data_IF_535587297050
#
_entry.id   IF_535587297050
#
_cell.length_a   1.000
_cell.length_b   1.000
_cell.length_c   1.000
_cell.angle_alpha   90.00
_cell.angle_beta   90.00
_cell.angle_gamma   90.00
#
_symmetry.space_group_name_H-M   'P 1'
#
loop_
_entity.id
_entity.type
_entity.pdbx_description
1 polymer ?
#
# COMPACT_ATOMS: atom_id res chain seq x y z
N UNK A 1 -54.94 2.17 -11.39
CA UNK A 1 -53.74 1.46 -11.10
C UNK A 1 -52.16 1.79 -11.78
N UNK A 2 -52.30 3.17 -11.48
CA UNK A 2 -50.97 4.22 -11.98
C UNK A 2 -49.89 4.06 -11.29
N UNK A 3 -49.05 3.56 -12.48
CA UNK A 3 -47.65 3.78 -12.28
C UNK A 3 -46.62 4.73 -11.99
N UNK A 4 -46.20 4.65 -10.46
CA UNK A 4 -45.18 5.90 -10.46
C UNK A 4 -43.85 5.79 -11.45
N UNK A 5 -43.49 7.09 -12.14
CA UNK A 5 -42.24 7.04 -12.78
C UNK A 5 -40.81 6.52 -12.18
N UNK A 6 -40.87 5.48 -12.96
CA UNK A 6 -38.77 4.64 -12.84
C UNK A 6 -37.55 5.89 -12.11
N UNK A 7 -38.09 7.16 -12.47
CA UNK A 7 -36.98 8.16 -12.20
C UNK A 7 -36.65 8.55 -10.90
N UNK A 8 -37.26 7.90 -10.07
CA UNK A 8 -37.41 8.47 -8.80
C UNK A 8 -36.69 7.30 -7.48
N UNK A 9 -36.10 6.31 -8.22
CA UNK A 9 -35.76 4.96 -7.89
C UNK A 9 -33.99 5.18 -7.93
N UNK A 10 -33.70 6.19 -8.79
CA UNK A 10 -32.03 6.44 -8.65
C UNK A 10 -31.77 7.31 -8.49
N UNK A 11 -32.56 8.01 -8.15
CA UNK A 11 -32.12 9.18 -6.97
C UNK A 11 -31.73 9.01 -6.21
N UNK A 12 -32.43 7.74 -5.65
CA UNK A 12 -31.78 7.49 -3.78
C UNK A 12 -30.77 6.87 -3.75
N UNK A 13 -30.16 5.80 -4.54
CA UNK A 13 -28.63 5.33 -4.86
C UNK A 13 -27.69 5.98 -4.67
N UNK A 14 -27.73 7.10 -5.05
CA UNK A 14 -26.52 8.12 -4.91
C UNK A 14 -26.45 9.06 -3.91
N UNK A 15 -27.07 9.23 -2.62
CA UNK A 15 -27.63 9.70 -1.72
C UNK A 15 -27.08 9.32 -0.61
N UNK A 16 -26.30 7.77 -0.61
CA UNK A 16 -25.75 6.99 0.45
C UNK A 16 -24.17 6.40 0.11
N UNK A 17 -23.48 7.69 -0.73
CA UNK A 17 -21.98 7.58 -1.15
C UNK A 17 -21.46 8.69 -0.61
N UNK A 18 -21.66 9.51 0.28
CA UNK A 18 -20.64 10.79 1.25
C UNK A 18 -20.95 10.58 2.67
N UNK A 19 -20.38 9.62 3.09
CA UNK A 19 -20.14 9.43 4.16
C UNK A 19 -19.09 10.93 4.79
N UNK A 20 -20.45 11.68 5.97
CA UNK A 20 -20.13 12.91 6.55
C UNK A 20 -19.33 12.24 7.71
N UNK A 21 -17.80 12.94 7.68
CA UNK A 21 -16.90 13.39 8.44
C UNK A 21 -17.53 13.01 9.68
N UNK A 22 -17.39 12.30 10.27
CA UNK A 22 -18.03 12.26 12.26
C UNK A 22 -16.78 13.04 13.00
N UNK A 23 -15.47 13.99 12.78
CA UNK A 23 -15.30 14.17 14.24
C UNK A 23 -14.92 13.10 15.12
N UNK A 24 -14.08 12.71 15.33
CA UNK A 24 -13.73 11.36 16.82
C UNK A 24 -11.94 11.92 17.16
N UNK A 25 -11.55 13.07 17.97
CA UNK A 25 -10.42 13.30 18.42
C UNK A 25 -9.76 12.20 18.93
N UNK A 26 -9.11 11.93 18.44
CA UNK A 26 -7.71 10.83 19.51
C UNK A 26 -6.28 11.66 18.67
N UNK A 27 -6.35 12.49 19.99
CA UNK A 27 -4.70 12.87 20.01
C UNK A 27 -3.80 12.34 19.64
N UNK A 28 -2.94 12.34 18.33
CA UNK A 28 -1.79 11.60 18.46
C UNK A 28 -1.14 12.62 17.99
N UNK A 29 -0.17 13.16 18.54
CA UNK A 29 1.23 14.22 18.23
C UNK A 29 2.36 13.27 17.39
N UNK A 30 2.10 12.96 16.28
CA UNK A 30 3.00 12.40 15.44
C UNK A 30 3.92 13.24 14.85
N UNK A 31 4.84 14.07 14.78
CA UNK A 31 5.76 14.00 14.42
C UNK A 31 5.80 13.92 12.76
N UNK A 32 6.27 15.09 11.92
CA UNK A 32 6.39 15.52 10.76
C UNK A 32 7.39 14.32 10.75
N UNK A 33 7.40 13.14 10.22
CA UNK A 33 8.82 12.38 9.87
C UNK A 33 8.70 12.85 8.26
N UNK A 34 9.99 13.86 7.94
CA UNK A 34 10.27 13.89 6.33
C UNK A 34 10.84 12.56 6.01
N UNK A 35 10.15 12.26 4.96
CA UNK A 35 10.42 11.28 4.19
C UNK A 35 11.99 10.83 4.01
N UNK A 36 12.54 9.66 4.83
CA UNK A 36 13.71 9.48 4.58
C UNK A 36 14.66 9.33 2.90
N UNK A 37 15.90 10.15 2.79
CA UNK A 37 16.01 10.02 1.43
C UNK A 37 16.57 8.68 1.05
N UNK A 38 15.94 8.42 -0.09
CA UNK A 38 15.85 7.13 -1.00
C UNK A 38 17.40 6.64 -0.67
N UNK A 39 18.71 6.79 -0.18
CA UNK A 39 19.37 5.83 -0.09
C UNK A 39 20.24 5.85 1.55
N UNK A 40 19.64 5.20 2.02
CA UNK A 40 20.41 4.50 3.18
C UNK A 40 20.79 3.46 2.69
N UNK A 41 21.93 2.67 2.16
CA UNK A 41 22.39 1.34 2.48
C UNK A 41 22.71 1.09 3.88
N UNK A 42 21.59 0.83 4.94
CA UNK A 42 22.19 0.55 6.22
C UNK A 42 21.31 -1.11 5.88
N UNK A 43 22.98 -2.09 5.63
CA UNK A 43 23.12 -3.18 5.88
C UNK A 43 22.90 -3.46 7.26
N UNK A 44 21.55 -3.66 7.84
CA UNK A 44 21.16 -3.99 9.28
C UNK A 44 20.84 -5.39 8.82
N UNK A 45 21.28 -6.47 9.64
CA UNK A 45 20.28 -8.01 9.30
C UNK A 45 18.56 -7.56 8.99
N UNK A 46 17.83 -7.41 8.00
CA UNK A 46 16.83 -7.62 7.97
C UNK A 46 16.49 -8.93 8.50
N UNK A 47 15.26 -8.67 9.57
CA UNK A 47 15.00 -9.90 10.48
C UNK A 47 13.37 -10.10 9.70
N UNK A 48 13.07 -11.24 9.94
CA UNK A 48 11.80 -11.69 9.66
C UNK A 48 10.75 -10.24 10.24
N UNK A 49 11.18 -10.24 11.53
CA UNK A 49 9.86 -9.58 12.02
C UNK A 49 9.87 -7.89 11.17
N UNK A 50 10.65 -7.30 10.29
CA UNK A 50 10.76 -6.06 9.69
C UNK A 50 9.95 -6.36 8.56
N UNK A 51 9.73 -7.37 8.01
CA UNK A 51 9.03 -7.64 6.35
C UNK A 51 7.62 -8.07 6.77
N UNK A 52 7.77 -8.74 7.62
CA UNK A 52 6.51 -9.14 8.28
C UNK A 52 5.47 -7.13 9.34
N UNK A 53 6.13 -6.76 9.68
CA UNK A 53 5.68 -5.43 9.93
C UNK A 53 5.74 -4.49 8.77
N UNK A 54 5.66 -4.18 7.78
CA UNK A 54 5.89 -3.92 6.74
C UNK A 54 4.34 -4.33 5.59
N UNK A 55 4.42 -5.80 5.70
CA UNK A 55 3.23 -6.73 5.85
C UNK A 55 1.87 -6.15 6.13
N UNK A 56 2.14 -6.32 7.57
CA UNK A 56 1.17 -5.59 7.98
C UNK A 56 0.67 -4.00 7.97
N UNK A 57 1.55 -3.44 7.35
CA UNK A 57 0.96 -1.69 7.20
C UNK A 57 0.19 -1.69 5.67
N UNK A 58 0.62 -2.75 5.12
CA UNK A 58 0.03 -2.97 3.69
C UNK A 58 -1.41 -3.90 3.97
N UNK A 59 -1.46 -4.42 5.15
CA UNK A 59 -2.62 -5.46 5.12
C UNK A 59 -4.03 -4.93 5.79
N UNK A 60 -3.94 -3.78 6.04
CA UNK A 60 -5.33 -2.74 6.57
C UNK A 60 -6.39 -3.68 5.96
N UNK A 61 -7.49 -3.44 6.74
CA UNK A 61 -8.87 -3.88 5.99
C UNK A 61 -9.36 -5.14 5.41
N UNK A 62 -7.74 -5.79 5.38
CA UNK A 62 -7.90 -7.57 4.35
C UNK A 62 -8.37 -8.58 5.25
N UNK A 63 -9.07 -10.07 4.67
CA UNK A 63 -9.38 -10.61 5.70
C UNK A 63 -8.34 -11.17 6.33
N UNK A 64 -9.04 -11.92 7.67
CA UNK A 64 -8.01 -12.42 8.58
C UNK A 64 -7.38 -14.08 7.61
N UNK A 65 -7.32 -14.31 6.66
CA UNK A 65 -7.03 -15.40 5.81
C UNK A 65 -5.77 -15.09 5.18
N UNK A 66 -5.40 -13.83 5.45
CA UNK A 66 -3.81 -13.15 4.79
C UNK A 66 -2.83 -13.23 5.97
N UNK A 67 -1.87 -14.35 6.04
CA UNK A 67 -0.98 -14.53 7.36
C UNK A 67 0.43 -13.44 6.68
N UNK A 68 0.56 -12.08 7.47
CA UNK A 68 1.65 -11.54 6.57
C UNK A 68 2.86 -12.09 7.04
N UNK A 69 3.02 -13.18 8.35
CA UNK A 69 4.85 -13.85 8.44
C UNK A 69 4.61 -14.73 8.02
N UNK A 70 4.01 -15.27 7.35
CA UNK A 70 3.98 -16.69 6.58
C UNK A 70 4.83 -15.87 5.36
N UNK A 71 4.29 -14.79 4.86
CA UNK A 71 5.09 -14.06 3.89
C UNK A 71 6.13 -13.67 3.97
N UNK A 72 6.70 -13.40 5.45
CA UNK A 72 7.62 -12.02 5.46
C UNK A 72 8.95 -13.72 5.74
N UNK A 73 8.73 -15.10 6.22
CA UNK A 73 9.65 -16.01 6.15
C UNK A 73 9.90 -16.43 4.95
N UNK A 74 9.16 -16.25 3.34
CA UNK A 74 8.74 -16.71 2.07
C UNK A 74 10.16 -15.85 1.46
N UNK A 75 9.75 -14.20 1.19
CA UNK A 75 10.51 -13.27 1.54
C UNK A 75 11.92 -13.95 1.95
N UNK A 76 11.92 -13.69 3.04
CA UNK A 76 13.55 -13.54 3.87
C UNK A 76 14.43 -14.95 3.18
N UNK A 77 13.34 -16.21 2.99
CA UNK A 77 14.18 -17.18 2.14
C UNK A 77 14.92 -17.49 0.34
N UNK A 78 14.23 -15.94 0.19
CA UNK A 78 15.02 -15.53 -1.09
C UNK A 78 15.85 -14.10 -1.13
N UNK A 79 15.67 -13.73 0.05
CA UNK A 79 17.03 -12.44 0.18
C UNK A 79 18.01 -12.99 0.23
N UNK A 80 19.03 -12.17 -0.38
CA UNK A 80 20.78 -11.86 -0.87
C UNK A 80 21.40 -10.83 0.89
N UNK A 81 22.30 -11.17 0.96
CA UNK A 81 22.27 -10.36 2.18
C UNK A 81 22.60 -8.83 1.57
N UNK A 82 22.77 -8.66 0.64
CA UNK A 82 22.86 -7.04 -0.14
C UNK A 82 21.66 -6.10 -0.19
N UNK A 83 20.68 -7.12 -0.42
CA UNK A 83 19.79 -6.40 -1.06
C UNK A 83 19.37 -5.49 -0.56
N UNK A 84 18.87 -4.90 -1.90
CA UNK A 84 18.00 -3.28 -1.71
C UNK A 84 17.21 -3.49 -1.20
N UNK A 85 16.21 -2.02 -0.80
CA UNK A 85 15.13 -1.58 -0.29
C UNK A 85 13.50 -1.70 -1.20
N UNK A 86 14.24 -1.61 -2.43
CA UNK A 86 13.48 -1.42 -3.81
C UNK A 86 13.20 -3.40 -3.80
N UNK A 87 14.49 -4.34 -4.18
CA UNK A 87 14.62 -5.42 -4.46
C UNK A 87 13.79 -5.93 -3.59
N UNK A 88 13.87 -5.87 -2.04
CA UNK A 88 13.09 -6.64 -1.52
C UNK A 88 11.64 -6.40 -1.14
N UNK A 89 10.83 -5.08 -1.83
CA UNK A 89 9.90 -4.95 -2.14
C UNK A 89 9.30 -5.53 -3.14
N UNK A 90 9.92 -5.67 -4.68
CA UNK A 90 9.39 -6.41 -5.44
C UNK A 90 9.55 -7.46 -5.17
N UNK A 91 10.66 -8.22 -4.51
CA UNK A 91 10.17 -9.91 -3.92
C UNK A 91 9.13 -10.03 -3.57
N UNK A 92 8.42 -8.89 -2.47
CA UNK A 92 6.95 -9.24 -1.38
C UNK A 92 5.86 -8.87 -2.35
N UNK A 93 6.24 -8.20 -3.30
CA UNK A 93 5.03 -8.00 -4.11
C UNK A 93 5.16 -9.32 -5.04
N UNK A 94 6.09 -9.69 -5.77
CA UNK A 94 6.03 -11.03 -6.46
C UNK A 94 5.34 -12.27 -5.31
N UNK A 95 6.19 -12.71 -4.28
CA UNK A 95 5.65 -13.49 -3.23
C UNK A 95 4.01 -13.08 -3.09
N UNK A 96 3.70 -12.47 -2.70
CA UNK A 96 2.16 -11.76 -2.99
C UNK A 96 1.17 -12.05 -4.26
N UNK A 97 1.75 -12.05 -5.13
CA UNK A 97 0.86 -12.18 -6.45
C UNK A 97 0.98 -13.82 -6.71
N UNK A 98 1.96 -14.39 -6.15
CA UNK A 98 2.10 -15.69 -6.29
C UNK A 98 0.89 -16.66 -5.71
N UNK A 99 0.52 -15.68 -4.44
CA UNK A 99 -0.17 -16.39 -3.69
C UNK A 99 -2.01 -15.51 -3.73
N UNK A 100 -2.50 -15.22 -4.49
CA UNK A 100 -3.18 -14.47 -4.99
C UNK A 100 -4.14 -15.81 -5.99
N UNK A 101 -3.35 -16.43 -5.65
CA UNK A 101 -4.14 -18.26 -6.35
C UNK A 101 -5.16 -18.53 -5.11
N UNK A 102 -4.44 -18.29 -4.30
CA UNK A 102 -5.44 -18.90 -2.81
C UNK A 102 -6.80 -18.17 -2.47
N UNK A 103 -5.89 -16.75 -2.37
CA UNK A 103 -7.12 -16.09 -1.97
C UNK A 103 -7.19 -14.44 -2.87
N UNK A 104 -8.12 -14.02 -3.27
CA UNK A 104 -7.91 -12.16 -4.08
C UNK A 104 -7.59 -11.99 -3.48
N UNK A 105 -6.97 -11.22 -1.76
CA UNK A 105 -7.02 -10.30 -1.04
C UNK A 105 -5.35 -10.50 -1.06
N UNK A 106 -4.78 -11.58 -1.33
CA UNK A 106 -3.17 -11.52 -1.97
C UNK A 106 -3.25 -10.64 -2.87
N UNK A 107 -3.95 -10.38 -3.85
CA UNK A 107 -3.69 -9.48 -5.38
C UNK A 107 -3.53 -8.37 -4.76
N UNK A 108 -4.55 -8.05 -3.79
CA UNK A 108 -4.94 -6.34 -3.33
C UNK A 108 -3.76 -6.21 -2.11
N UNK A 109 -3.36 -7.13 -1.67
CA UNK A 109 -2.00 -6.77 -1.02
C UNK A 109 -0.80 -6.79 -2.31
N UNK A 110 -0.52 -7.64 -3.11
CA UNK A 110 0.19 -7.52 -3.95
C UNK A 110 0.49 -6.27 -4.77
N UNK A 111 -0.85 -5.42 -4.98
CA UNK A 111 -1.06 -4.18 -5.80
C UNK A 111 -0.78 -3.01 -4.76
N UNK A 112 -0.69 -3.09 -3.57
CA UNK A 112 -0.72 -2.30 -2.64
C UNK A 112 1.26 -2.16 -1.87
N UNK A 113 2.01 -3.12 -2.42
CA UNK A 113 2.79 -2.90 -1.96
C UNK A 113 3.64 -2.76 -3.27
N UNK A 114 3.45 -2.88 -4.22
CA UNK A 114 3.40 -2.42 -5.63
C UNK A 114 3.93 -0.84 -5.96
N UNK A 115 2.23 -0.61 -5.21
CA UNK A 115 1.83 1.10 -5.28
C UNK A 115 3.06 1.85 -4.26
N UNK A 116 3.12 0.92 -3.16
CA UNK A 116 3.88 1.72 -1.91
C UNK A 116 5.34 2.17 -2.57
N UNK A 117 5.88 0.96 -3.17
CA UNK A 117 7.56 0.76 -3.34
C UNK A 117 7.22 2.14 -5.28
N UNK A 118 6.46 1.75 -5.93
CA UNK A 118 6.48 3.20 -6.55
C UNK A 118 6.36 4.87 -6.14
N UNK A 119 5.92 4.99 -5.10
CA UNK A 119 5.80 5.92 -4.87
C UNK A 119 6.80 6.47 -3.70
N UNK A 120 7.59 5.27 -3.77
CA UNK A 120 8.99 5.42 -2.76
C UNK A 120 10.20 5.72 -3.68
N UNK A 121 9.49 6.02 -5.28
CA UNK A 121 10.84 6.07 -6.53
C UNK A 121 10.01 7.67 -6.59
N UNK A 122 9.11 7.89 -6.33
CA UNK A 122 8.48 8.99 -7.27
C UNK A 122 9.12 10.31 -6.49
N UNK A 123 8.58 11.75 -7.21
CA UNK A 123 8.70 13.08 -6.33
C UNK A 123 7.64 13.31 -5.44
N UNK A 124 7.41 13.51 -4.73
CA UNK A 124 5.87 14.22 -4.23
C UNK A 124 5.30 15.50 -4.94
N UNK A 125 4.36 15.02 -5.62
CA UNK A 125 3.91 16.33 -6.07
C UNK A 125 3.95 16.26 -7.81
N UNK A 126 2.77 16.47 -8.32
CA UNK A 126 2.80 16.92 -10.33
C UNK A 126 3.62 18.02 -10.07
N UNK A 127 3.82 18.90 -9.57
CA UNK A 127 4.74 20.34 -9.88
C UNK A 127 5.99 19.70 -10.25
N UNK A 128 6.48 19.27 -8.74
CA UNK A 128 7.88 18.81 -8.83
C UNK A 128 8.46 18.08 -9.80
N UNK A 129 7.55 16.94 -9.93
CA UNK A 129 7.86 15.99 -11.36
C UNK A 129 7.74 17.11 -12.86
N UNK A 130 7.30 17.93 -13.08
CA UNK A 130 7.34 19.04 -14.05
C UNK A 130 8.39 19.92 -14.03
N UNK A 131 8.66 20.35 -12.97
CA UNK A 131 9.97 20.63 -12.77
C UNK A 131 11.04 20.39 -13.37
N UNK A 132 11.85 18.84 -12.95
CA UNK A 132 12.09 18.00 -12.98
C UNK A 132 12.36 18.07 -14.31
N UNK A 133 11.53 17.57 -15.22
CA UNK A 133 11.01 17.37 -16.69
C UNK A 133 11.79 19.13 -17.22
N UNK A 134 11.68 20.18 -16.72
CA UNK A 134 11.54 21.16 -17.29
C UNK A 134 13.41 21.64 -17.26
N UNK A 135 13.94 21.24 -16.07
CA UNK A 135 15.55 21.29 -15.43
C UNK A 135 16.71 20.47 -16.73
N UNK A 136 15.47 19.17 -17.23
CA UNK A 136 16.80 18.59 -17.72
C UNK A 136 16.53 18.43 -19.57
N UNK A 137 16.28 19.57 -19.67
CA UNK A 137 16.39 20.52 -21.14
C UNK A 137 17.40 21.28 -21.71
#
# INVERSE_FOLDING_TARGET
>A
VGGLPTRLMTALVLANFIVPATLSAHARGSSVATPPPHNTVVAAPRTVDQIAARFREQCFGLDTSVDPDVLAKLVCDGLCNDATEEQVAELMAETAAYQASMHPDFGRLAARVAVARLHSRTQPGVLATLRALCEHR
#
